data_IF_090464055049
#
_entry.id   IF_090464055049
#
_cell.length_a   1.000
_cell.length_b   1.000
_cell.length_c   1.000
_cell.angle_alpha   90.00
_cell.angle_beta   90.00
_cell.angle_gamma   90.00
#
_symmetry.space_group_name_H-M   'P 1'
#
loop_
_entity.id
_entity.type
_entity.pdbx_description
1 polymer ?
#
# COMPACT_ATOMS: atom_id res chain seq x y z
N UNK A 1 40.40 -35.32 -42.07
CA UNK A 1 39.62 -35.75 -40.83
C UNK A 1 39.96 -35.92 -39.27
N UNK A 2 41.16 -36.17 -38.93
CA UNK A 2 41.72 -35.39 -37.13
C UNK A 2 41.32 -34.35 -36.39
N UNK A 3 40.92 -33.02 -37.59
CA UNK A 3 41.08 -31.62 -37.01
C UNK A 3 39.81 -31.31 -36.66
N UNK A 4 38.62 -32.25 -37.32
CA UNK A 4 37.41 -31.35 -37.06
C UNK A 4 37.20 -32.48 -35.80
N UNK A 5 37.71 -33.57 -35.77
CA UNK A 5 37.38 -34.07 -34.07
C UNK A 5 37.85 -33.80 -32.88
N UNK A 6 38.75 -32.79 -32.97
CA UNK A 6 39.59 -32.30 -32.10
C UNK A 6 38.62 -30.68 -31.86
N UNK A 7 38.20 -30.02 -32.84
CA UNK A 7 37.31 -29.11 -32.35
C UNK A 7 35.87 -29.38 -31.48
N UNK A 8 35.48 -30.24 -31.92
CA UNK A 8 34.38 -30.91 -31.19
C UNK A 8 34.86 -31.37 -29.33
N UNK A 9 35.54 -32.16 -29.62
CA UNK A 9 35.78 -31.92 -28.23
C UNK A 9 36.13 -30.87 -27.01
N UNK A 10 36.79 -30.48 -28.02
CA UNK A 10 37.62 -29.09 -27.20
C UNK A 10 36.15 -27.55 -26.77
N UNK A 11 35.22 -27.71 -27.97
CA UNK A 11 34.05 -27.23 -27.57
C UNK A 11 33.46 -27.52 -26.83
N UNK A 12 32.99 -29.16 -26.24
CA UNK A 12 32.28 -30.04 -25.51
C UNK A 12 32.80 -29.23 -23.71
N UNK A 13 34.03 -30.13 -24.23
CA UNK A 13 35.19 -29.55 -22.72
C UNK A 13 34.57 -27.87 -22.08
N UNK A 14 34.94 -26.92 -22.82
CA UNK A 14 34.46 -25.74 -22.89
C UNK A 14 33.15 -25.61 -22.21
N UNK A 15 32.01 -26.01 -23.26
CA UNK A 15 30.91 -26.17 -22.10
C UNK A 15 30.38 -26.48 -21.02
N UNK A 16 31.43 -27.39 -20.24
CA UNK A 16 31.62 -28.23 -19.26
C UNK A 16 32.49 -26.98 -18.14
N UNK A 17 33.12 -26.47 -18.49
CA UNK A 17 33.85 -25.47 -17.86
C UNK A 17 32.91 -24.43 -17.50
N UNK A 18 32.15 -24.23 -17.93
CA UNK A 18 31.40 -22.68 -18.07
C UNK A 18 29.72 -23.23 -17.62
N UNK A 19 29.75 -24.47 -17.33
CA UNK A 19 28.26 -24.72 -16.66
C UNK A 19 28.70 -25.73 -15.16
N UNK A 20 28.94 -25.04 -14.59
CA UNK A 20 29.20 -24.76 -13.07
C UNK A 20 27.99 -24.28 -12.28
N UNK A 21 26.60 -24.38 -12.51
CA UNK A 21 25.80 -23.94 -12.15
C UNK A 21 26.31 -24.58 -10.63
N UNK A 22 26.50 -23.51 -10.02
CA UNK A 22 26.38 -23.46 -8.17
C UNK A 22 25.51 -23.19 -7.74
N UNK A 23 24.46 -24.61 -7.75
CA UNK A 23 23.19 -24.77 -7.15
C UNK A 23 23.70 -24.87 -5.49
N UNK A 24 23.28 -23.27 -5.56
CA UNK A 24 22.98 -22.89 -4.01
C UNK A 24 21.78 -24.03 -2.87
N UNK A 25 22.46 -24.92 -2.32
CA UNK A 25 22.25 -25.74 -1.52
C UNK A 25 21.31 -25.01 -0.44
N UNK A 26 20.59 -25.24 0.13
CA UNK A 26 19.79 -24.82 1.00
C UNK A 26 20.00 -25.57 2.15
N UNK A 27 20.52 -24.69 3.11
CA UNK A 27 21.06 -25.17 4.33
C UNK A 27 20.00 -24.57 5.54
N UNK A 28 20.22 -25.72 6.72
CA UNK A 28 19.55 -24.97 8.35
C UNK A 28 19.70 -23.54 8.15
N UNK A 29 21.09 -23.01 8.36
CA UNK A 29 21.47 -21.30 8.34
C UNK A 29 20.41 -20.76 7.92
N UNK A 30 20.25 -20.66 6.37
CA UNK A 30 19.45 -20.20 5.55
C UNK A 30 17.84 -19.85 6.00
N UNK A 31 17.34 -20.93 6.65
CA UNK A 31 16.58 -20.90 7.05
C UNK A 31 16.41 -20.05 8.35
N UNK A 32 17.61 -19.73 9.28
CA UNK A 32 17.55 -18.79 10.61
C UNK A 32 17.87 -17.13 10.03
N UNK A 33 17.51 -16.71 9.15
CA UNK A 33 17.33 -15.54 8.47
C UNK A 33 18.98 -15.09 7.85
N UNK A 34 19.76 -15.99 7.84
CA UNK A 34 21.13 -15.86 7.25
C UNK A 34 21.36 -16.10 5.93
N UNK A 35 19.71 -15.79 4.66
CA UNK A 35 19.61 -16.86 3.77
C UNK A 35 20.65 -15.85 2.81
N UNK A 36 21.64 -16.70 1.76
CA UNK A 36 22.09 -16.01 0.94
C UNK A 36 21.36 -15.91 -0.33
N UNK A 37 20.24 -16.00 0.07
CA UNK A 37 19.10 -16.12 -1.56
C UNK A 37 18.35 -13.99 -1.47
N UNK A 38 18.92 -13.51 -1.91
CA UNK A 38 18.25 -11.76 -2.50
C UNK A 38 17.20 -12.09 -3.21
N UNK A 39 15.84 -11.53 -2.60
CA UNK A 39 14.84 -11.04 -3.31
C UNK A 39 14.54 -9.83 -3.75
N UNK A 40 14.04 -9.09 -4.55
CA UNK A 40 13.67 -7.82 -4.49
C UNK A 40 12.27 -8.14 -4.50
N UNK A 41 11.92 -7.25 -3.51
CA UNK A 41 10.45 -6.65 -2.93
C UNK A 41 9.96 -5.63 -4.12
N UNK A 42 8.99 -6.20 -5.05
CA UNK A 42 8.30 -5.18 -5.51
C UNK A 42 7.64 -3.83 -4.78
N UNK A 43 7.77 -3.74 -3.65
CA UNK A 43 6.89 -2.99 -2.61
C UNK A 43 5.08 -2.37 -2.92
N UNK A 44 5.19 -1.57 -2.60
CA UNK A 44 3.53 -1.74 -3.25
C UNK A 44 2.88 -0.75 -4.22
N UNK A 45 2.19 -1.52 -4.98
CA UNK A 45 1.74 -1.06 -6.72
C UNK A 45 0.44 -0.69 -6.05
N UNK A 46 -0.21 0.37 -6.79
CA UNK A 46 -1.51 0.34 -6.82
C UNK A 46 -1.70 1.00 -8.07
N UNK A 47 -2.60 -0.06 -8.60
CA UNK A 47 -3.34 0.17 -10.12
C UNK A 47 -4.58 0.89 -10.46
N UNK A 48 -4.28 1.40 -11.66
CA UNK A 48 -5.40 2.52 -11.89
C UNK A 48 -6.45 1.55 -12.70
N UNK A 49 -8.04 1.91 -12.31
CA UNK A 49 -8.95 1.12 -12.98
C UNK A 49 -9.04 0.81 -14.55
N UNK A 50 -8.19 1.93 -15.10
CA UNK A 50 -8.60 2.58 -16.23
C UNK A 50 -7.43 2.62 -17.53
N UNK A 51 -6.37 2.10 -17.03
CA UNK A 51 -4.88 1.78 -17.70
C UNK A 51 -4.04 0.96 -17.10
N UNK A 52 -3.36 0.71 -18.27
CA UNK A 52 -1.94 -0.02 -17.42
C UNK A 52 -0.79 0.55 -16.78
N UNK A 53 -1.03 1.58 -16.20
CA UNK A 53 -0.65 2.25 -15.23
C UNK A 53 -0.80 1.81 -13.95
N UNK A 54 0.42 2.32 -13.08
CA UNK A 54 0.21 1.89 -11.42
C UNK A 54 0.98 3.32 -11.05
N UNK A 55 1.09 3.22 -9.67
CA UNK A 55 1.26 4.18 -8.50
C UNK A 55 2.06 3.40 -7.91
N UNK A 56 3.35 3.93 -7.16
CA UNK A 56 4.71 3.36 -6.48
C UNK A 56 5.07 4.64 -5.97
N UNK A 57 5.80 3.98 -4.36
CA UNK A 57 6.85 5.01 -3.70
C UNK A 57 8.07 5.06 -4.52
N UNK A 58 8.63 6.54 -4.80
CA UNK A 58 9.38 6.25 -5.78
C UNK A 58 10.46 5.57 -5.28
N UNK A 59 11.79 5.24 -5.30
CA UNK A 59 13.33 5.14 -5.30
C UNK A 59 14.39 5.67 -6.20
N UNK A 60 15.60 6.02 -5.63
CA UNK A 60 16.20 6.62 -6.45
C UNK A 60 16.18 7.95 -6.52
N UNK A 61 16.57 8.55 -7.48
CA UNK A 61 15.99 9.96 -7.76
C UNK A 61 14.14 10.19 -7.61
N UNK A 62 13.70 9.69 -7.21
CA UNK A 62 12.51 9.91 -7.03
C UNK A 62 11.71 9.64 -5.64
N UNK A 63 12.70 9.51 -4.70
CA UNK A 63 12.82 8.84 -3.53
C UNK A 63 11.57 9.98 -2.74
N UNK A 64 10.82 8.86 -1.55
CA UNK A 64 9.33 9.44 -1.40
C UNK A 64 8.74 9.76 -2.07
N UNK A 65 8.75 10.17 -3.69
CA UNK A 65 7.58 11.06 -4.24
C UNK A 65 6.25 9.52 -4.57
N UNK A 66 5.57 10.27 -5.01
CA UNK A 66 4.23 8.91 -5.52
C UNK A 66 4.67 9.12 -7.15
N UNK A 67 5.07 8.21 -7.67
CA UNK A 67 5.23 8.09 -8.97
C UNK A 67 4.28 7.17 -9.77
N UNK A 68 4.07 7.67 -10.96
CA UNK A 68 3.38 7.06 -11.82
C UNK A 68 3.70 6.19 -12.78
N UNK A 69 3.84 5.15 -13.05
CA UNK A 69 4.37 3.99 -14.42
C UNK A 69 3.75 3.02 -15.01
N UNK A 70 4.20 3.66 -16.13
CA UNK A 70 3.06 3.00 -17.42
C UNK A 70 4.05 1.26 -17.41
N UNK A 71 3.58 0.35 -17.19
CA UNK A 71 3.44 -1.12 -16.85
C UNK A 71 4.50 -1.45 -18.86
N UNK A 72 3.62 -0.61 -19.78
CA UNK A 72 3.75 -1.35 -21.41
C UNK A 72 5.05 -0.73 -21.62
N UNK A 73 5.07 0.80 -21.54
CA UNK A 73 6.63 1.38 -22.00
C UNK A 73 7.90 1.50 -20.91
N UNK A 74 7.21 1.15 -19.30
CA UNK A 74 8.40 1.35 -18.39
C UNK A 74 8.46 2.67 -18.13
N UNK A 75 7.94 3.65 -18.34
CA UNK A 75 7.94 4.82 -18.01
C UNK A 75 7.94 5.52 -16.54
N UNK A 76 8.50 6.17 -15.99
CA UNK A 76 8.09 6.75 -14.82
C UNK A 76 8.22 8.28 -14.87
N UNK A 77 6.94 8.37 -14.51
CA UNK A 77 6.97 10.26 -14.19
C UNK A 77 6.48 10.54 -12.83
N UNK A 78 7.03 11.68 -12.05
CA UNK A 78 6.43 12.14 -10.96
C UNK A 78 4.99 12.45 -10.82
N UNK A 79 4.14 11.75 -10.19
CA UNK A 79 2.94 12.12 -9.90
C UNK A 79 2.60 13.26 -8.51
N UNK A 80 3.02 13.38 -7.34
CA UNK A 80 3.52 14.07 -6.74
C UNK A 80 5.03 13.85 -6.01
N UNK A 81 5.11 15.16 -6.14
CA UNK A 81 6.73 15.58 -5.46
C UNK A 81 6.92 15.16 -4.22
N UNK A 82 8.25 14.65 -3.33
CA UNK A 82 8.29 14.75 -2.13
C UNK A 82 8.13 15.64 -1.59
N UNK A 83 8.51 16.83 -2.40
CA UNK A 83 8.50 18.42 -0.92
C UNK A 83 6.84 18.71 -1.53
N UNK A 84 6.02 17.90 -1.61
CA UNK A 84 4.64 18.69 -1.22
C UNK A 84 4.15 17.88 -0.68
N UNK A 85 4.81 16.52 -0.37
CA UNK A 85 4.13 15.61 0.67
C UNK A 85 4.97 15.73 2.70
N UNK A 86 4.47 17.14 3.00
CA UNK A 86 4.89 18.01 3.85
C UNK A 86 3.00 18.10 4.96
N UNK A 87 3.46 17.61 5.73
CA UNK A 87 2.27 18.16 6.82
C UNK A 87 3.01 18.45 8.63
N UNK A 88 2.73 20.10 8.57
CA UNK A 88 2.87 20.63 9.95
C UNK A 88 4.52 20.61 10.27
N UNK A 89 4.96 21.09 8.77
CA UNK A 89 6.44 21.10 8.13
C UNK A 89 7.59 19.61 8.52
N UNK A 90 6.68 19.09 9.01
CA UNK A 90 7.41 17.61 8.38
C UNK A 90 7.41 17.07 7.22
N UNK A 91 8.09 15.80 6.74
CA UNK A 91 8.13 15.58 5.21
C UNK A 91 7.10 14.12 6.09
N UNK A 92 5.90 13.88 5.19
CA UNK A 92 4.98 12.86 5.07
C UNK A 92 6.23 11.31 4.62
N UNK A 93 6.54 10.65 5.43
CA UNK A 93 6.72 9.26 5.19
C UNK A 93 5.69 8.55 4.39
N UNK A 94 5.43 7.84 3.60
CA UNK A 94 4.33 6.93 3.08
C UNK A 94 4.33 5.18 3.54
N UNK A 95 3.65 5.10 4.22
CA UNK A 95 3.68 3.62 4.83
C UNK A 95 3.23 2.44 3.86
N UNK A 96 1.35 3.09 3.54
CA UNK A 96 0.53 2.66 2.21
C UNK A 96 -0.09 3.43 1.53
N UNK A 97 -0.69 3.45 0.44
CA UNK A 97 -1.90 4.05 -0.35
C UNK A 97 -2.86 3.36 -1.33
N UNK A 98 -3.59 4.03 -1.37
CA UNK A 98 -5.07 3.43 -2.40
C UNK A 98 -5.54 4.70 -2.80
N UNK A 99 -6.20 4.04 -4.15
CA UNK A 99 -6.54 5.06 -4.70
C UNK A 99 -8.12 5.18 -5.13
N UNK A 100 -8.64 6.68 -4.74
CA UNK A 100 -10.34 6.53 -5.47
C UNK A 100 -10.81 5.57 -6.37
N UNK A 101 -11.60 5.24 -6.68
CA UNK A 101 -12.44 4.93 -7.48
C UNK A 101 -12.25 5.61 -8.80
N UNK A 102 -12.19 6.89 -8.90
CA UNK A 102 -11.98 7.22 -10.06
C UNK A 102 -10.49 7.93 -10.71
N UNK A 103 -9.47 7.25 -9.71
CA UNK A 103 -8.40 7.68 -9.92
C UNK A 103 -8.03 9.28 -9.70
N UNK A 104 -8.78 9.46 -8.77
CA UNK A 104 -8.36 11.28 -8.73
C UNK A 104 -7.52 11.57 -7.68
N UNK A 105 -7.74 10.75 -6.70
CA UNK A 105 -7.03 11.07 -5.64
C UNK A 105 -6.86 9.97 -5.20
N UNK A 106 -5.45 10.18 -3.69
CA UNK A 106 -4.93 8.79 -3.21
C UNK A 106 -5.24 9.02 -1.86
N UNK A 107 -5.36 8.20 -1.17
CA UNK A 107 -5.40 8.03 0.60
C UNK A 107 -3.95 7.48 0.97
N UNK A 108 -3.45 7.96 1.45
CA UNK A 108 -2.11 7.56 2.11
C UNK A 108 -2.08 7.24 3.60
N UNK A 109 -1.33 5.97 4.11
CA UNK A 109 -1.36 5.92 5.66
C UNK A 109 0.53 6.35 5.86
N UNK A 110 0.19 6.93 7.28
CA UNK A 110 1.62 6.78 7.72
C UNK A 110 1.77 6.13 9.35
N UNK A 111 2.64 6.43 9.64
CA UNK A 111 2.91 5.85 11.39
C UNK A 111 2.15 5.00 11.43
N UNK A 112 2.00 3.54 10.73
CA UNK A 112 1.39 2.04 11.35
C UNK A 112 1.49 1.57 12.60
N UNK A 113 0.90 1.51 13.01
CA UNK A 113 0.70 0.92 14.23
C UNK A 113 0.01 -0.46 14.23
N UNK A 114 0.60 -1.46 14.54
CA UNK A 114 -0.34 -3.35 14.57
C UNK A 114 -0.71 -2.88 15.66
N UNK A 115 -2.19 -3.29 15.25
CA UNK A 115 -2.80 -4.11 16.12
C UNK A 115 -2.97 -5.49 16.39
N UNK A 116 -2.76 -6.24 15.67
CA UNK A 116 -3.02 -7.71 15.20
C UNK A 116 -2.34 -8.23 13.96
N UNK A 117 -2.88 -8.73 12.96
CA UNK A 117 -1.83 -9.66 12.06
C UNK A 117 -2.13 -8.58 10.92
N UNK A 118 -3.21 -7.98 10.42
CA UNK A 118 -4.16 -7.36 9.57
C UNK A 118 -4.56 -5.81 9.78
N UNK A 119 -4.76 -6.08 11.05
CA UNK A 119 -5.46 -4.59 11.15
C UNK A 119 -4.17 -3.61 12.17
N UNK A 120 -4.23 -2.38 11.65
CA UNK A 120 -3.74 -1.15 12.50
C UNK A 120 -4.10 0.01 12.43
N UNK A 121 -3.59 0.99 13.35
CA UNK A 121 -3.68 2.37 13.43
C UNK A 121 -2.97 2.95 12.50
N UNK A 122 -2.97 3.94 12.28
CA UNK A 122 -2.50 4.86 10.98
C UNK A 122 -3.06 6.40 11.51
N UNK A 123 -2.18 7.19 10.78
CA UNK A 123 -2.00 8.49 10.44
C UNK A 123 -2.76 8.50 9.11
N UNK A 124 -3.44 9.26 8.56
CA UNK A 124 -3.99 9.27 7.04
C UNK A 124 -3.99 10.69 6.52
N UNK A 125 -4.04 10.68 5.11
CA UNK A 125 -4.14 12.06 4.42
C UNK A 125 -4.31 11.64 2.88
N UNK A 126 -5.51 12.39 2.28
CA UNK A 126 -5.84 12.33 1.15
C UNK A 126 -4.82 13.26 0.28
N UNK A 127 -4.56 12.47 -0.81
CA UNK A 127 -3.72 13.59 -1.80
C UNK A 127 -4.42 13.94 -2.98
N UNK A 128 -4.80 14.96 -3.51
CA UNK A 128 -5.65 15.64 -4.80
C UNK A 128 -4.66 15.54 -5.71
N UNK A 129 -5.08 14.59 -6.63
CA UNK A 129 -3.89 13.90 -7.94
C UNK A 129 -3.80 15.33 -8.94
N UNK A 130 -4.99 16.47 -9.16
CA UNK A 130 -4.76 17.44 -9.71
C UNK A 130 -4.00 18.71 -9.14
N UNK A 131 -4.83 19.15 -7.96
CA UNK A 131 -4.48 20.19 -7.17
C UNK A 131 -3.18 19.82 -6.57
N UNK A 132 -2.85 18.79 -6.12
CA UNK A 132 -1.63 18.55 -5.34
C UNK A 132 -1.67 18.62 -4.16
N UNK A 133 -2.99 19.24 -3.89
CA UNK A 133 -3.48 19.61 -2.12
C UNK A 133 -3.21 18.06 -1.17
N UNK A 134 -2.61 18.18 -0.22
CA UNK A 134 -2.31 17.15 0.62
C UNK A 134 -3.32 17.62 1.62
N UNK A 135 -4.59 17.07 2.59
CA UNK A 135 -5.55 17.23 3.22
C UNK A 135 -5.14 16.09 4.43
N UNK A 136 -5.13 16.67 5.48
CA UNK A 136 -5.32 15.64 7.14
C UNK A 136 -7.22 14.73 6.59
N UNK A 137 -7.01 13.81 6.87
CA UNK A 137 -8.23 12.99 7.22
C UNK A 137 -9.32 13.46 8.80
N UNK A 138 -7.88 13.28 9.77
CA UNK A 138 -8.51 14.06 10.91
C UNK A 138 -7.54 15.71 11.70
N UNK A 139 -8.51 16.38 11.65
CA UNK A 139 -7.90 17.06 12.86
C UNK A 139 -7.11 16.42 14.08
N UNK A 140 -6.13 16.81 14.30
CA UNK A 140 -4.93 16.30 15.74
C UNK A 140 -4.40 15.13 15.14
N UNK A 141 -3.98 14.49 14.08
CA UNK A 141 -3.46 13.39 14.10
C UNK A 141 -3.89 12.22 14.21
N UNK A 142 -5.20 11.78 14.57
CA UNK A 142 -5.65 10.74 15.48
C UNK A 142 -5.77 9.89 14.84
N UNK A 143 -5.27 8.73 15.16
CA UNK A 143 -4.91 7.25 15.01
C UNK A 143 -6.24 6.92 14.37
N UNK A 144 -6.61 6.57 13.08
CA UNK A 144 -7.76 6.03 12.50
C UNK A 144 -7.33 4.17 11.91
N UNK A 145 -8.65 3.52 12.03
CA UNK A 145 -8.44 1.90 11.46
C UNK A 145 -9.26 2.03 9.72
N UNK A 146 -9.43 1.31 9.28
CA UNK A 146 -10.19 1.07 8.31
C UNK A 146 -10.15 1.76 6.89
N UNK A 147 -9.70 2.72 7.22
CA UNK A 147 -9.81 4.18 6.29
C UNK A 147 -9.82 3.89 4.83
N UNK A 148 -11.22 4.49 4.03
CA UNK A 148 -11.60 3.72 2.77
C UNK A 148 -12.62 5.21 2.52
N UNK A 149 -12.32 5.67 1.11
CA UNK A 149 -13.27 5.81 0.40
C UNK A 149 -14.37 5.71 -0.03
N UNK A 150 -15.87 6.56 -0.03
CA UNK A 150 -16.96 6.10 -0.59
C UNK A 150 -16.30 6.24 -2.04
N UNK A 151 -17.60 5.20 -2.71
CA UNK A 151 -17.66 5.24 -4.00
C UNK A 151 -17.46 6.17 -4.99
N UNK A 152 -18.11 7.55 -4.53
CA UNK A 152 -17.85 8.70 -5.50
C UNK A 152 -16.71 9.31 -5.18
N UNK A 153 -16.24 9.50 -3.94
CA UNK A 153 -14.66 9.77 -3.58
C UNK A 153 -14.79 11.12 -2.73
N UNK A 154 -16.00 11.51 -2.72
CA UNK A 154 -16.46 12.91 -2.08
C UNK A 154 -16.49 12.69 -0.22
N UNK A 155 -16.08 11.39 0.32
CA UNK A 155 -15.91 10.98 1.68
C UNK A 155 -15.12 10.54 2.05
N UNK A 156 -14.56 10.17 2.49
CA UNK A 156 -13.86 8.84 3.74
C UNK A 156 -14.67 8.91 5.01
N UNK A 157 -14.42 7.18 4.96
CA UNK A 157 -15.12 6.99 6.56
C UNK A 157 -13.84 5.96 6.58
N UNK A 158 -14.14 5.89 8.47
CA UNK A 158 -13.16 5.28 9.43
C UNK A 158 -13.40 5.23 10.36
N UNK A 159 -12.92 4.14 11.47
CA UNK A 159 -13.11 4.17 12.77
C UNK A 159 -12.20 4.63 13.88
N UNK A 160 -12.54 5.41 14.61
CA UNK A 160 -11.50 6.13 15.69
C UNK A 160 -11.22 4.75 16.88
N UNK A 161 -10.22 5.11 17.84
CA UNK A 161 -9.89 4.30 18.73
C UNK A 161 -11.17 4.51 19.97
N UNK A 162 -12.40 5.14 20.04
CA UNK A 162 -12.94 4.95 20.72
C UNK A 162 -14.31 4.05 20.34
N UNK A 163 -13.88 3.14 19.19
CA UNK A 163 -14.61 2.12 18.83
C UNK A 163 -15.82 2.76 17.54
N UNK A 164 -15.95 3.88 17.24
CA UNK A 164 -16.97 4.63 16.63
C UNK A 164 -16.68 4.79 15.21
N UNK A 165 -17.20 4.25 14.19
CA UNK A 165 -17.41 5.27 12.83
C UNK A 165 -17.81 6.46 12.80
N UNK A 166 -16.94 6.82 11.88
CA UNK A 166 -16.98 8.44 11.28
C UNK A 166 -16.65 8.66 9.92
N UNK A 167 -17.32 9.58 9.03
CA UNK A 167 -16.88 9.82 7.97
C UNK A 167 -16.47 11.62 7.79
N UNK A 168 -15.61 11.49 7.00
CA UNK A 168 -14.81 13.05 6.37
C UNK A 168 -15.26 13.65 5.14
N UNK A 169 -16.13 14.72 5.14
CA UNK A 169 -16.59 15.21 3.69
C UNK A 169 -15.02 16.06 3.46
N UNK A 170 -14.81 15.72 2.20
CA UNK A 170 -13.54 16.26 1.87
C UNK A 170 -13.28 17.95 1.24
N UNK A 171 -14.82 18.19 0.30
CA UNK A 171 -15.11 19.38 0.05
C UNK A 171 -14.80 20.31 0.82
N UNK A 172 -15.98 20.07 2.61
CA UNK A 172 -16.09 20.90 3.28
C UNK A 172 -15.42 20.53 4.58
N UNK A 173 -14.48 20.00 4.46
CA UNK A 173 -13.72 19.29 5.37
C UNK A 173 -14.18 19.18 6.94
N UNK A 174 -15.44 18.19 6.93
CA UNK A 174 -15.96 18.33 7.87
C UNK A 174 -16.21 16.76 8.86
N UNK A 175 -15.92 16.56 9.62
CA UNK A 175 -16.51 15.48 10.07
C UNK A 175 -17.35 15.59 10.88
N UNK A 176 -17.82 13.80 10.55
CA UNK A 176 -19.33 14.09 11.01
C UNK A 176 -19.31 11.80 12.07
N UNK A 177 -19.74 12.31 12.80
CA UNK A 177 -19.58 10.73 13.82
C UNK A 177 -21.23 9.89 13.40
N UNK A 178 -20.94 9.20 13.00
CA UNK A 178 -21.79 7.81 12.28
C UNK A 178 -22.59 7.37 13.56
N UNK A 179 -21.51 6.36 14.46
CA UNK A 179 -22.41 5.65 15.30
C UNK A 179 -22.19 6.05 16.80
N UNK A 180 -22.31 6.13 17.96
CA UNK A 180 -22.28 6.48 19.01
C UNK A 180 -21.73 5.45 20.11
N UNK A 181 -22.44 4.01 20.19
CA UNK A 181 -22.39 3.19 20.55
C UNK A 181 -20.99 2.50 21.21
N UNK A 182 -20.14 3.21 20.38
CA UNK A 182 -18.43 2.75 20.98
C UNK A 182 -18.21 2.31 22.15
N UNK A 183 -17.64 1.65 22.83
CA UNK A 183 -17.11 1.22 24.15
C UNK A 183 -15.71 0.29 23.92
N UNK A 184 -15.00 -0.12 25.28
CA UNK A 184 -14.28 -1.28 25.55
C UNK A 184 -15.14 -2.65 24.73
N UNK A 185 -16.39 -2.91 24.77
CA UNK A 185 -16.96 -4.34 24.85
C UNK A 185 -17.81 -4.08 22.87
N UNK A 186 -18.00 -2.53 23.12
CA UNK A 186 -18.70 -2.50 21.95
C UNK A 186 -17.80 -2.15 20.37
N UNK A 187 -17.92 -2.84 19.67
CA UNK A 187 -17.10 -2.29 18.30
C UNK A 187 -18.26 -2.16 16.77
N UNK A 188 -18.02 -0.85 16.82
CA UNK A 188 -18.85 -0.37 15.16
C UNK A 188 -17.77 0.08 13.84
N UNK A 189 -17.37 -1.09 13.04
CA UNK A 189 -16.76 -0.94 11.95
C UNK A 189 -15.58 -1.38 11.70
N UNK A 190 -15.70 -2.08 12.98
CA UNK A 190 -14.18 -3.35 12.83
C UNK A 190 -14.56 -4.35 13.70
N UNK A 191 -14.06 -5.27 13.27
CA UNK A 191 -14.10 -7.08 13.81
C UNK A 191 -12.81 -6.88 15.19
N UNK A 192 -13.24 -8.37 16.17
CA UNK A 192 -12.42 -8.62 16.89
C UNK A 192 -11.33 -9.70 16.72
N UNK A 193 -10.14 -9.84 17.54
CA UNK A 193 -9.34 -10.92 17.15
C UNK A 193 -9.63 -12.18 16.56
N UNK A 194 -10.79 -12.79 16.93
CA UNK A 194 -11.13 -13.96 16.38
C UNK A 194 -11.83 -13.86 15.03
N UNK A 195 -11.85 -12.75 14.38
CA UNK A 195 -12.61 -12.87 13.17
C UNK A 195 -11.67 -12.23 12.32
N UNK A 196 -10.69 -11.65 13.08
CA UNK A 196 -9.57 -11.26 12.26
C UNK A 196 -8.60 -12.76 11.86
N UNK A 197 -7.99 -13.32 12.86
CA UNK A 197 -7.11 -14.66 12.80
C UNK A 197 -7.75 -15.89 12.10
N UNK A 198 -9.57 -15.86 12.54
CA UNK A 198 -10.18 -17.27 11.61
C UNK A 198 -10.39 -16.84 10.30
N UNK A 199 -11.05 -15.56 10.10
CA UNK A 199 -11.68 -15.64 9.05
C UNK A 199 -10.94 -14.50 8.14
N UNK A 200 -9.92 -13.93 8.79
CA UNK A 200 -9.30 -13.04 7.89
C UNK A 200 -9.94 -11.65 7.50
N UNK A 201 -11.17 -11.07 8.59
CA UNK A 201 -11.96 -10.26 8.20
C UNK A 201 -11.52 -9.36 9.68
N UNK A 202 -10.98 -8.19 9.38
CA UNK A 202 -10.93 -6.99 10.23
C UNK A 202 -11.57 -5.81 9.88
N UNK A 203 -12.42 -5.45 8.85
CA UNK A 203 -12.82 -4.28 8.17
C UNK A 203 -14.52 -4.88 8.45
N UNK A 204 -14.99 -3.91 9.40
CA UNK A 204 -16.83 -4.06 9.40
C UNK A 204 -17.62 -3.35 9.37
N UNK A 205 -17.46 -2.69 7.82
CA UNK A 205 -18.15 -1.62 7.25
C UNK A 205 -18.13 -1.36 5.73
N UNK A 206 -19.52 -0.88 5.29
CA UNK A 206 -18.99 -1.17 3.74
C UNK A 206 -20.10 0.09 3.46
N UNK A 207 -18.94 1.16 2.25
CA UNK A 207 -20.29 1.82 1.65
C UNK A 207 -21.42 1.69 0.83
N UNK A 208 -22.71 1.74 0.49
CA UNK A 208 -23.55 1.18 -0.45
C UNK A 208 -23.20 2.01 -1.58
N UNK A 209 -23.08 1.53 -2.65
CA UNK A 209 -22.76 1.61 -4.03
C UNK A 209 -23.04 2.79 -4.66
N UNK A 210 -23.81 4.00 -4.04
CA UNK A 210 -24.69 5.02 -4.91
C UNK A 210 -23.64 6.19 -3.29
N UNK A 211 -23.14 5.75 -2.32
CA UNK A 211 -22.56 6.49 -1.72
C UNK A 211 -23.24 7.44 -0.63
N UNK A 212 -24.56 6.98 -0.48
CA UNK A 212 -25.44 7.54 0.68
C UNK A 212 -25.48 7.21 1.66
N UNK A 213 -25.32 5.31 1.99
CA UNK A 213 -25.34 4.81 3.26
C UNK A 213 -24.16 4.14 3.32
N UNK A 214 -23.94 3.78 4.64
CA UNK A 214 -22.93 2.82 5.22
C UNK A 214 -23.83 1.68 6.35
N UNK A 215 -23.65 0.54 6.31
CA UNK A 215 -23.40 -1.09 6.60
C UNK A 215 -22.93 -1.27 7.48
N UNK A 216 -22.71 -1.46 8.74
CA UNK A 216 -21.82 -1.91 9.66
C UNK A 216 -22.55 -2.64 11.22
#
# INVERSE_FOLDING_TARGET
>A
MILKKISILTLIGLCYLFAENKTKRITFEHTQGKSPFKYASLGKMVWFSDSNDYLAIGKGNYLNSIVKISFLDNDTSILIDSSLLVHENKKISIDDMKLDSKGKKILISINEEKIWRHSFYATYFVVDIESKQVLPVSSNNKRLRNVKFSPDGKFVAYVREDNNLYTFDLTRKKQRRISSSGSKTVSNGHFEWVYEEEFGSYDAYLWSPDSKNIAY
#
